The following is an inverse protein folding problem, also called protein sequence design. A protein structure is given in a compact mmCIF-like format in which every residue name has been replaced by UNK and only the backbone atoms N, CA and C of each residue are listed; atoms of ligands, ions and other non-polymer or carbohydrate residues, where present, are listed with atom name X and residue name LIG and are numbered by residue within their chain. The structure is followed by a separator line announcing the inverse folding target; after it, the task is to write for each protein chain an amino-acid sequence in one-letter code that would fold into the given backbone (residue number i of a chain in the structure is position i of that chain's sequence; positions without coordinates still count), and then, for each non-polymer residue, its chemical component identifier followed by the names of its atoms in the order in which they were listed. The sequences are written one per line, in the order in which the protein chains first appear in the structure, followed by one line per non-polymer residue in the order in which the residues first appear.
data_IF_109541118948
#
_entry.id   IF_109541118948
#
_cell.length_a   1.000
_cell.length_b   1.000
_cell.length_c   1.000
_cell.angle_alpha   90.00
_cell.angle_beta   90.00
_cell.angle_gamma   90.00
#
_symmetry.space_group_name_H-M   'P 1'
#
loop_
_entity.id
_entity.type
_entity.pdbx_description
1 polymer ?
#
# COMPACT_ATOMS: atom_id res chain seq x y z
N UNK A 1 2.79 -28.24 6.94
CA UNK A 1 3.41 -26.77 5.92
C UNK A 1 2.08 -26.53 5.48
N UNK A 2 1.54 -25.35 5.44
CA UNK A 2 0.56 -25.19 4.69
C UNK A 2 1.11 -24.94 3.08
N UNK A 3 0.45 -25.88 2.28
CA UNK A 3 0.72 -25.92 0.89
C UNK A 3 0.34 -24.38 0.30
N UNK A 4 0.72 -23.52 -0.14
CA UNK A 4 0.46 -22.31 -0.73
C UNK A 4 -1.02 -22.94 -1.53
N UNK A 5 -2.46 -22.88 -1.60
CA UNK A 5 -3.07 -23.51 -2.89
C UNK A 5 -2.54 -22.94 -4.14
N UNK A 6 -2.86 -23.84 -5.02
CA UNK A 6 -2.48 -23.53 -6.55
C UNK A 6 -2.95 -22.56 -7.11
N UNK A 7 -4.29 -22.22 -6.95
CA UNK A 7 -5.10 -21.45 -7.16
C UNK A 7 -5.64 -20.27 -6.33
N UNK A 8 -4.72 -20.09 -6.11
CA UNK A 8 -4.84 -18.30 -5.34
C UNK A 8 -5.11 -17.32 -6.68
N UNK A 9 -5.77 -16.42 -7.27
CA UNK A 9 -6.04 -15.98 -8.33
C UNK A 9 -5.32 -15.06 -8.22
N UNK A 10 -5.03 -14.36 -9.52
CA UNK A 10 -3.78 -13.70 -9.85
C UNK A 10 -4.32 -12.06 -9.90
N UNK A 11 -4.19 -10.90 -9.26
CA UNK A 11 -4.63 -9.86 -8.80
C UNK A 11 -3.24 -8.82 -9.34
N UNK A 12 -3.84 -7.87 -10.08
CA UNK A 12 -2.78 -7.30 -10.67
C UNK A 12 -2.19 -6.52 -9.59
N UNK A 13 -2.79 -5.72 -8.75
CA UNK A 13 -2.36 -5.13 -7.51
C UNK A 13 -1.90 -6.19 -6.64
N UNK A 14 -1.61 -7.64 -6.59
CA UNK A 14 -0.93 -7.85 -6.00
C UNK A 14 0.44 -9.12 -6.21
N UNK A 15 1.22 -9.51 -5.71
CA UNK A 15 2.19 -10.25 -5.97
C UNK A 15 2.98 -11.09 -4.79
N UNK A 16 2.37 -12.28 -4.89
CA UNK A 16 2.99 -13.22 -4.01
C UNK A 16 3.56 -14.08 -4.05
N UNK A 17 5.00 -14.08 -3.40
CA UNK A 17 5.68 -15.31 -3.39
C UNK A 17 6.17 -16.37 -2.55
N UNK A 18 5.44 -17.43 -3.08
CA UNK A 18 5.52 -18.57 -2.15
C UNK A 18 6.80 -18.95 -1.05
N UNK A 19 7.72 -18.80 -1.88
CA UNK A 19 8.93 -19.17 -1.39
C UNK A 19 9.86 -18.56 -0.26
N UNK A 20 9.43 -17.09 -0.01
CA UNK A 20 9.90 -16.00 0.62
C UNK A 20 8.66 -15.67 1.39
N UNK A 21 7.18 -16.67 1.34
CA UNK A 21 6.07 -16.05 2.11
C UNK A 21 5.93 -14.97 2.10
N UNK A 22 5.82 -14.16 1.05
CA UNK A 22 5.55 -12.59 1.12
C UNK A 22 4.79 -12.33 0.26
N UNK A 23 4.05 -11.50 0.53
CA UNK A 23 3.29 -10.64 -0.20
C UNK A 23 3.60 -9.09 -0.80
N UNK A 24 3.46 -8.77 -2.23
CA UNK A 24 3.75 -7.28 -1.77
C UNK A 24 2.42 -6.98 -2.95
N UNK A 25 2.20 -5.59 -2.04
CA UNK A 25 0.87 -5.08 -2.38
C UNK A 25 0.87 -3.65 -3.10
N UNK A 26 0.97 -3.70 -4.41
CA UNK A 26 1.22 -2.00 -5.18
C UNK A 26 -0.59 -1.85 -5.36
N UNK A 27 -0.48 -0.41 -4.38
CA UNK A 27 -1.51 0.91 -4.57
C UNK A 27 -1.14 1.54 -5.46
N UNK A 28 -2.02 2.57 -6.25
CA UNK A 28 -1.78 3.40 -6.91
C UNK A 28 -2.75 4.54 -6.20
N UNK A 29 -2.37 5.28 -5.50
CA UNK A 29 -2.97 6.56 -4.69
C UNK A 29 -3.88 7.27 -5.92
N UNK A 30 -3.76 7.04 -7.23
CA UNK A 30 -4.58 8.08 -7.79
C UNK A 30 -5.94 7.77 -8.01
N UNK A 31 -5.34 5.89 -8.60
CA UNK A 31 -6.93 5.00 -8.94
C UNK A 31 -7.68 4.66 -7.85
N UNK A 32 -7.00 4.31 -6.62
CA UNK A 32 -7.82 4.01 -5.64
C UNK A 32 -8.66 2.42 -5.64
N UNK A 33 -7.99 2.06 -6.93
CA UNK A 33 -8.64 0.39 -7.37
C UNK A 33 -7.79 -0.54 -6.40
N UNK A 34 -8.63 -1.12 -5.72
CA UNK A 34 -7.95 -2.83 -5.55
C UNK A 34 -9.59 -3.24 -5.47
N UNK A 35 -10.38 -2.92 -6.93
CA UNK A 35 -11.89 -3.53 -7.10
C UNK A 35 -11.58 -4.60 -8.24
N UNK A 36 -11.20 -5.58 -8.25
CA UNK A 36 -11.13 -6.67 -9.25
C UNK A 36 -13.24 -7.01 -9.54
N UNK A 37 -13.49 -6.50 -10.62
CA UNK A 37 -14.72 -6.95 -10.79
C UNK A 37 -15.45 -7.84 -10.03
N UNK A 38 -15.87 -7.61 -8.92
CA UNK A 38 -17.15 -7.97 -7.93
C UNK A 38 -16.53 -8.72 -6.41
N UNK A 39 -15.14 -8.77 -6.32
CA UNK A 39 -14.45 -9.08 -5.20
C UNK A 39 -14.30 -8.11 -4.26
N UNK A 40 -14.11 -7.95 -3.06
CA UNK A 40 -13.84 -6.87 -2.27
C UNK A 40 -12.24 -7.42 -2.12
N UNK A 41 -11.53 -6.25 -1.68
CA UNK A 41 -10.04 -6.31 -0.77
C UNK A 41 -9.60 -6.87 0.15
N UNK A 42 -10.75 -7.21 1.42
CA UNK A 42 -10.55 -8.13 2.15
C UNK A 42 -11.04 -9.51 1.84
N UNK A 43 -12.06 -9.80 0.83
CA UNK A 43 -11.94 -10.56 0.87
C UNK A 43 -11.03 -11.92 -0.32
N UNK A 44 -9.98 -10.96 -1.06
CA UNK A 44 -8.75 -11.07 -1.83
C UNK A 44 -7.38 -11.26 -0.79
N UNK A 45 -7.70 -10.49 -0.24
CA UNK A 45 -6.20 -10.26 0.94
C UNK A 45 -6.32 -11.25 1.97
N UNK A 46 -7.31 -11.63 2.63
CA UNK A 46 -7.83 -12.69 3.44
C UNK A 46 -7.00 -14.05 2.62
N UNK A 47 -7.49 -14.38 1.96
CA UNK A 47 -7.14 -15.51 1.40
C UNK A 47 -5.58 -15.84 1.00
N UNK A 48 -4.53 -14.66 1.19
CA UNK A 48 -3.34 -15.04 1.95
C UNK A 48 -3.00 -14.99 3.53
N UNK A 49 -3.49 -15.21 4.10
CA UNK A 49 -3.71 -14.73 5.31
C UNK A 49 -2.84 -15.96 6.17
N UNK A 50 -3.32 -17.25 6.01
CA UNK A 50 -2.73 -18.43 6.70
C UNK A 50 -1.20 -18.71 6.10
N UNK A 51 -0.46 -17.84 5.05
CA UNK A 51 0.50 -18.39 4.57
C UNK A 51 1.93 -17.16 4.87
N UNK A 52 1.51 -16.20 4.56
CA UNK A 52 1.90 -14.54 4.89
C UNK A 52 2.81 -14.29 5.98
N UNK A 53 4.08 -14.50 5.49
CA UNK A 53 4.69 -14.39 6.96
C UNK A 53 5.44 -12.68 6.90
N UNK A 54 5.56 -12.28 5.33
CA UNK A 54 5.84 -10.45 5.28
C UNK A 54 4.98 -10.23 3.95
N UNK A 55 4.67 -8.88 4.73
CA UNK A 55 4.18 -7.77 3.51
C UNK A 55 4.68 -6.85 3.01
N UNK A 56 4.74 -6.60 1.86
CA UNK A 56 5.30 -5.06 1.68
C UNK A 56 4.36 -4.22 0.70
N UNK A 57 3.57 -3.10 1.28
CA UNK A 57 2.57 -2.14 0.30
C UNK A 57 3.67 -1.03 -0.06
N UNK A 58 3.28 -1.27 -1.27
CA UNK A 58 4.31 -0.05 -2.52
C UNK A 58 3.25 0.80 -3.11
N UNK A 59 3.02 2.52 -2.27
CA UNK A 59 2.39 3.41 -2.53
C UNK A 59 2.88 4.35 -3.55
N UNK A 60 2.39 4.29 -4.95
CA UNK A 60 2.31 5.27 -5.82
C UNK A 60 1.59 6.83 -6.44
N UNK A 61 2.14 8.01 -5.52
CA UNK A 61 1.29 8.75 -6.06
C UNK A 61 1.87 9.22 -7.57
N UNK A 62 0.86 9.72 -8.23
CA UNK A 62 0.99 10.41 -9.72
C UNK A 62 1.83 11.18 -9.95
N UNK A 63 2.92 11.45 -10.68
CA UNK A 63 3.62 12.72 -11.14
C UNK A 63 2.47 14.21 -11.23
N UNK A 64 3.17 15.20 -10.74
CA UNK A 64 2.37 16.26 -10.60
C UNK A 64 2.17 16.94 -12.23
N UNK A 65 3.21 16.04 -12.46
CA UNK A 65 2.99 16.62 -14.89
C UNK A 65 2.36 15.42 -14.97
N UNK A 66 2.21 14.16 -14.86
CA UNK A 66 1.90 12.83 -14.88
C UNK A 66 -0.15 12.89 -15.26
N UNK A 67 -0.51 14.03 -16.33
CA UNK A 67 -1.25 13.26 -17.50
C UNK A 67 -1.14 11.90 -17.82
N UNK A 68 -1.34 10.70 -17.00
CA UNK A 68 -1.02 9.78 -17.19
C UNK A 68 -0.48 9.16 -18.67
N UNK A 69 0.50 9.02 -19.11
CA UNK A 69 0.62 8.06 -20.27
C UNK A 69 0.91 6.76 -19.93
N UNK A 70 -0.08 6.16 -19.24
CA UNK A 70 -0.37 4.65 -19.30
C UNK A 70 0.06 3.53 -20.64
N UNK A 71 1.28 3.66 -20.86
CA UNK A 71 1.65 2.44 -22.24
C UNK A 71 1.22 0.80 -21.50
N UNK A 72 0.06 0.39 -21.88
CA UNK A 72 -0.26 -0.85 -21.71
C UNK A 72 -0.15 -1.37 -22.85
N UNK A 73 0.59 -2.25 -23.16
CA UNK A 73 1.21 -3.40 -24.21
C UNK A 73 -0.06 -3.75 -24.96
N UNK A 74 -1.42 -3.60 -25.14
CA UNK A 74 -2.42 -4.16 -25.63
C UNK A 74 -2.69 -3.07 -26.35
N UNK A 75 -2.66 -3.57 -27.74
CA UNK A 75 -2.88 -2.70 -29.09
C UNK A 75 -2.93 -1.42 -28.80
N UNK A 76 -2.04 -0.54 -29.51
CA UNK A 76 -2.01 0.91 -29.80
C UNK A 76 -2.61 1.96 -29.72
N UNK A 77 -3.49 2.08 -28.51
CA UNK A 77 -4.35 3.02 -28.41
C UNK A 77 -4.21 3.75 -27.10
N UNK A 78 -4.19 4.96 -26.96
CA UNK A 78 -3.09 5.62 -25.87
C UNK A 78 -4.93 6.25 -25.46
N UNK A 79 -5.21 5.00 -24.14
CA UNK A 79 -6.53 5.67 -23.57
C UNK A 79 -5.94 6.60 -22.10
N UNK A 80 -6.16 8.09 -22.23
CA UNK A 80 -6.72 8.89 -21.24
C UNK A 80 -7.39 8.74 -20.53
N UNK A 81 -7.51 7.94 -19.30
CA UNK A 81 -8.27 7.60 -18.37
C UNK A 81 -8.20 9.08 -17.10
N UNK A 82 -9.03 9.75 -17.70
CA UNK A 82 -9.68 10.45 -16.09
C UNK A 82 -10.31 10.41 -15.26
N UNK A 83 -9.08 9.96 -14.20
CA UNK A 83 -10.09 8.80 -12.96
C UNK A 83 -10.84 10.41 -12.08
N UNK A 84 -10.83 11.59 -12.48
CA UNK A 84 -11.28 12.69 -11.85
C UNK A 84 -10.32 13.06 -10.50
N UNK A 85 -10.89 14.20 -9.26
CA UNK A 85 -9.74 14.09 -8.08
C UNK A 85 -10.44 13.45 -7.36
N UNK A 86 -8.47 12.97 -6.89
CA UNK A 86 -8.00 12.33 -6.14
C UNK A 86 -9.26 12.34 -4.69
N UNK A 87 -9.80 11.46 -4.36
CA UNK A 87 -11.15 11.54 -2.86
C UNK A 87 -9.85 11.21 -1.96
N UNK A 88 -9.23 11.89 -1.40
CA UNK A 88 -8.60 11.44 -0.36
C UNK A 88 -9.15 10.74 0.71
N UNK A 89 -10.17 10.88 1.37
CA UNK A 89 -11.12 10.58 2.29
C UNK A 89 -10.99 8.68 2.08
N UNK A 90 -11.44 8.89 0.54
CA UNK A 90 -11.51 7.31 0.61
C UNK A 90 -10.44 6.47 0.21
N UNK A 91 -9.44 6.87 0.07
CA UNK A 91 -7.75 6.22 0.08
C UNK A 91 -7.28 6.21 1.40
N UNK A 92 -7.82 6.63 2.42
CA UNK A 92 -7.43 7.09 3.44
C UNK A 92 -8.32 5.72 4.17
N UNK A 93 -9.49 5.45 3.80
CA UNK A 93 -10.03 4.53 3.99
C UNK A 93 -9.68 2.97 3.82
N UNK A 94 -9.70 2.94 2.40
CA UNK A 94 -8.91 1.92 1.47
C UNK A 94 -7.77 1.72 2.22
N UNK A 95 -6.95 2.33 2.63
CA UNK A 95 -5.33 1.62 3.67
C UNK A 95 -5.85 1.63 5.25
N UNK A 96 -6.90 2.45 5.59
CA UNK A 96 -7.49 1.77 7.08
C UNK A 96 -8.12 -0.12 6.79
N UNK A 97 -8.58 -0.06 5.76
CA UNK A 97 -9.08 -1.31 5.73
C UNK A 97 -8.47 -2.73 5.19
N UNK A 98 -7.16 -1.96 4.76
CA UNK A 98 -5.76 -2.85 4.36
C UNK A 98 -5.33 -3.37 5.58
N UNK A 99 -5.09 -2.07 6.42
CA UNK A 99 -4.66 -2.44 7.46
C UNK A 99 -5.32 -3.38 8.49
N UNK A 100 -6.87 -3.00 8.31
CA UNK A 100 -7.98 -3.90 9.40
C UNK A 100 -7.85 -5.75 8.81
N UNK A 101 -7.49 -5.61 7.67
CA UNK A 101 -7.01 -6.68 7.08
C UNK A 101 -5.55 -7.81 7.41
N UNK A 102 -4.64 -6.86 7.21
CA UNK A 102 -3.56 -7.19 7.77
C UNK A 102 -3.24 -7.73 9.48
N UNK A 103 -4.35 -7.12 10.33
CA UNK A 103 -4.50 -7.66 11.73
C UNK A 103 -4.71 -9.41 11.84
N UNK A 104 -5.17 -9.56 10.70
CA UNK A 104 -5.92 -10.90 10.96
C UNK A 104 -4.91 -11.55 10.33
N UNK A 105 -3.94 -11.48 9.67
CA UNK A 105 -2.66 -12.62 9.36
C UNK A 105 -1.46 -12.55 10.77
N UNK A 106 -2.33 -14.27 11.17
CA UNK A 106 -1.63 -14.86 12.31
C UNK A 106 -0.21 -15.39 11.90
N UNK A 107 0.41 -15.27 10.80
CA UNK A 107 1.98 -15.32 10.56
C UNK A 107 2.44 -14.33 10.36
N UNK A 108 1.84 -13.39 9.92
CA UNK A 108 2.41 -11.63 9.98
C UNK A 108 3.44 -11.32 10.73
N UNK A 109 5.24 -11.42 10.54
CA UNK A 109 6.09 -10.96 11.73
C UNK A 109 6.70 -9.71 10.87
N UNK A 110 6.59 -9.80 9.73
CA UNK A 110 7.20 -8.60 8.77
C UNK A 110 6.50 -7.38 7.86
N UNK A 111 6.52 -6.49 8.10
CA UNK A 111 5.74 -5.09 7.24
C UNK A 111 6.97 -4.18 6.72
N UNK A 112 6.49 -3.89 5.53
CA UNK A 112 7.50 -2.71 4.84
C UNK A 112 6.79 -2.24 4.50
N UNK A 113 6.67 -0.64 4.63
CA UNK A 113 5.33 0.45 3.77
C UNK A 113 6.64 1.43 3.01
N UNK A 114 6.65 1.19 1.79
CA UNK A 114 7.23 1.79 0.93
C UNK A 114 6.55 3.17 -0.15
N UNK A 115 6.32 4.47 0.05
CA UNK A 115 5.53 5.34 -0.82
C UNK A 115 6.56 5.75 -1.58
N UNK A 116 6.30 6.16 -3.38
CA UNK A 116 7.10 6.91 -3.79
C UNK A 116 6.43 7.72 -4.31
N UNK A 117 7.41 9.25 -3.97
CA UNK A 117 6.39 10.33 -4.09
C UNK A 117 7.37 11.30 -5.39
N UNK A 118 6.66 11.56 -5.83
CA UNK A 118 7.86 13.05 -6.65
C UNK A 118 8.31 14.13 -5.81
N UNK A 119 7.75 14.70 -4.77
CA UNK A 119 7.82 15.65 -3.88
C UNK A 119 7.68 15.77 -2.66
N UNK A 120 8.41 16.27 -1.50
CA UNK A 120 7.98 15.81 -0.53
C UNK A 120 7.21 16.40 0.48
N UNK A 121 5.96 15.82 0.17
CA UNK A 121 4.08 16.35 0.57
C UNK A 121 4.53 15.54 1.60
N UNK A 122 4.16 16.27 2.63
CA UNK A 122 3.43 15.65 4.33
C UNK A 122 2.08 15.47 4.01
N UNK A 123 1.21 15.79 3.28
CA UNK A 123 -0.02 15.39 2.84
C UNK A 123 -0.27 13.97 2.24
N UNK A 124 0.37 13.68 1.93
CA UNK A 124 0.41 12.40 0.71
C UNK A 124 1.29 11.01 1.80
N UNK A 125 2.33 11.88 2.36
CA UNK A 125 2.83 10.82 3.62
C UNK A 125 1.50 10.33 4.91
N UNK A 126 0.85 11.64 5.12
CA UNK A 126 -0.05 10.93 5.94
C UNK A 126 -1.33 10.19 6.03
N UNK A 127 -1.19 9.41 4.33
CA UNK A 127 -1.79 8.89 4.08
C UNK A 127 -1.15 7.05 5.01
N UNK A 128 -0.08 6.99 5.36
CA UNK A 128 0.68 5.44 5.91
C UNK A 128 0.48 6.07 7.47
N UNK A 129 -0.13 6.68 8.01
CA UNK A 129 -0.55 6.37 9.52
C UNK A 129 -1.26 5.33 9.65
N UNK A 130 -2.54 4.94 9.67
CA UNK A 130 -3.00 3.46 9.70
C UNK A 130 -1.66 2.46 10.20
N UNK A 131 -0.81 2.37 9.41
CA UNK A 131 0.04 1.52 9.15
C UNK A 131 0.95 1.21 11.15
N UNK A 132 0.86 2.51 11.56
CA UNK A 132 1.50 2.65 12.47
C UNK A 132 0.87 1.57 13.80
N UNK A 133 -0.46 1.30 13.50
CA UNK A 133 -1.54 -0.06 14.35
C UNK A 133 -0.47 -1.28 14.28
N UNK A 134 0.74 -1.44 13.32
CA UNK A 134 1.05 -2.69 13.41
C UNK A 134 2.55 -2.88 13.65
N UNK A 135 2.83 -1.45 14.22
CA UNK A 135 4.50 -1.51 14.85
C UNK A 135 5.06 -2.29 15.36
N UNK A 136 4.02 -3.18 16.21
CA UNK A 136 4.56 -4.28 17.10
C UNK A 136 4.98 -5.31 16.16
N UNK A 137 5.13 -5.11 15.24
CA UNK A 137 5.55 -6.55 14.49
C UNK A 137 7.31 -6.87 14.76
N UNK A 138 7.59 -7.92 14.44
CA UNK A 138 9.33 -8.20 14.36
C UNK A 138 9.82 -7.46 13.56
N UNK A 139 9.10 -7.41 12.54
CA UNK A 139 10.32 -6.47 10.94
C UNK A 139 8.89 -5.43 11.05
N UNK A 140 9.18 -4.06 10.89
CA UNK A 140 8.25 -2.96 10.24
C UNK A 140 8.98 -1.81 10.33
N UNK A 141 8.99 -1.23 8.81
CA UNK A 141 9.57 -0.46 8.53
C UNK A 141 8.70 0.51 7.46
N UNK A 142 8.97 1.64 7.79
CA UNK A 142 8.33 2.55 6.68
C UNK A 142 9.66 3.74 6.06
N UNK A 143 9.13 3.72 4.79
CA UNK A 143 10.14 4.64 4.38
C UNK A 143 9.18 5.49 2.95
N UNK A 144 10.12 6.61 2.33
CA UNK A 144 9.43 6.84 1.45
C UNK A 144 11.05 7.75 0.60
N UNK A 145 10.85 7.72 -0.97
CA UNK A 145 11.64 8.16 -2.07
C UNK A 145 11.13 9.04 -2.40
N UNK A 146 11.48 10.61 -2.99
CA UNK A 146 11.45 11.82 -3.26
C UNK A 146 11.84 12.17 -4.48
N UNK A 147 11.37 11.93 -5.88
CA UNK A 147 12.14 12.60 -7.07
C UNK A 147 12.52 11.53 -8.13
N UNK A 148 13.14 11.90 -9.19
CA UNK A 148 13.58 10.93 -10.08
C UNK A 148 14.65 10.20 -9.91
N UNK A 149 15.73 10.63 -8.54
CA UNK A 149 16.73 9.90 -8.38
C UNK A 149 17.04 9.47 -7.23
N UNK A 150 15.62 9.37 -6.13
CA UNK A 150 16.15 9.64 -4.79
C UNK A 150 16.68 8.82 -3.57
N UNK A 151 17.20 9.32 -2.76
CA UNK A 151 17.73 8.22 -2.04
C UNK A 151 16.47 7.91 -0.42
N UNK A 152 15.70 6.36 -0.34
CA UNK A 152 15.00 6.39 0.50
C UNK A 152 15.13 7.05 1.92
N UNK A 153 14.65 7.88 2.03
CA UNK A 153 14.31 8.12 3.82
C UNK A 153 13.42 7.37 4.72
N UNK A 154 13.87 6.77 5.26
CA UNK A 154 13.32 6.10 6.67
C UNK A 154 12.28 6.79 7.52
N UNK A 155 11.00 6.58 7.80
CA UNK A 155 10.46 7.14 8.75
C UNK A 155 10.57 6.20 10.23
N UNK A 156 11.73 6.56 10.25
CA UNK A 156 12.05 5.89 12.22
C UNK A 156 11.22 6.56 13.16
N UNK A 157 10.92 5.44 14.20
CA UNK A 157 10.73 6.46 15.92
C UNK A 157 10.95 7.72 16.18
N UNK A 158 12.50 7.87 15.69
CA UNK A 158 13.53 8.97 16.40
C UNK A 158 13.02 9.97 15.27
N UNK A 159 12.05 9.85 14.12
CA UNK A 159 12.03 11.26 12.96
C UNK A 159 10.76 11.89 13.75
N UNK A 160 11.01 13.43 13.18
CA UNK A 160 9.89 13.74 13.58
C UNK A 160 8.37 13.84 12.66
N UNK A 161 9.31 12.86 11.45
CA UNK A 161 7.63 13.01 10.73
C UNK A 161 6.98 11.46 11.41
N UNK A 162 7.61 10.95 11.66
CA UNK A 162 6.71 9.71 13.05
C UNK A 162 5.63 10.50 13.97
N UNK A 163 6.91 11.41 14.35
CA UNK A 163 6.07 11.65 15.76
C UNK A 163 4.63 12.67 15.58
N UNK A 164 4.95 12.92 13.89
CA UNK A 164 3.36 13.72 13.45
C UNK A 164 2.18 13.03 12.79
N UNK A 165 2.79 11.77 12.63
CA UNK A 165 1.97 10.62 12.06
C UNK A 165 1.41 9.92 13.36
N UNK A 166 1.95 9.38 14.06
CA UNK A 166 1.23 9.33 15.77
C UNK A 166 0.28 10.21 16.34
N UNK A 167 0.46 11.24 15.86
CA UNK A 167 -0.86 12.51 16.84
C UNK A 167 -1.83 12.67 15.43
N UNK A 168 -1.47 12.29 14.62
CA UNK A 168 -2.83 11.77 13.53
C UNK A 168 -3.35 10.80 13.76
N UNK A 169 -2.64 9.21 13.89
CA UNK A 169 -3.19 8.16 14.62
C UNK A 169 -3.87 8.04 15.81
N UNK A 170 -3.86 8.95 16.63
CA UNK A 170 -3.82 9.26 18.21
C UNK A 170 -5.30 9.71 18.21
N UNK A 171 -5.50 10.42 17.39
CA UNK A 171 -6.34 11.46 17.58
C UNK A 171 -7.71 11.08 16.69
N UNK A 172 -8.03 9.90 16.34
CA UNK A 172 -9.44 9.45 16.11
C UNK A 172 -9.37 9.78 14.53
N UNK A 173 -8.61 10.09 13.82
CA UNK A 173 -9.02 10.82 12.88
C UNK A 173 -9.45 9.93 11.53
N UNK A 174 -9.20 8.70 12.22
CA UNK A 174 -9.48 7.17 11.29
C UNK A 174 -10.38 5.88 12.08
N UNK A 175 -11.16 6.85 13.08
CA UNK A 175 -12.87 6.42 13.93
C UNK A 175 -13.95 6.90 13.45
#
# INVERSE_FOLDING_TARGET
MATVPNEIPHHRELSYNGNRRSLTIYYDYSLGHMESEGETLEYTLAQYADFTKKVIVRIQFPEAQSRFRCNIPTFGITHTVDYGPLNRAENMQRIADVVRVLKVFRQLTALEVILSLDTEDFQQITCVAPFLELRGLRQWSMRYECGRRGNWISISPDSPLYTRLEGLNDNGMFD
#
